data_IF_156525218521
#
_entry.id   IF_156525218521
#
_cell.length_a   1.000
_cell.length_b   1.000
_cell.length_c   1.000
_cell.angle_alpha   90.00
_cell.angle_beta   90.00
_cell.angle_gamma   90.00
#
_symmetry.space_group_name_H-M   'P 1'
#
loop_
_entity.id
_entity.type
_entity.pdbx_description
1 polymer ?
2 non-polymer ?
3 water ?
#
# COMPACT_ATOMS: atom_id res chain seq x y z
N UNK A 24 12.35 10.51 4.14
CA UNK A 24 10.89 10.65 3.79
C UNK A 24 10.75 10.49 2.27
N UNK A 25 9.53 10.34 1.75
CA UNK A 25 9.21 10.39 0.29
C UNK A 25 8.03 11.35 0.11
N UNK A 26 7.86 11.90 -1.10
CA UNK A 26 6.82 12.87 -1.46
C UNK A 26 6.22 12.51 -2.81
N UNK A 27 4.98 12.91 -2.98
CA UNK A 27 4.26 12.84 -4.27
C UNK A 27 3.34 14.04 -4.36
N UNK A 28 3.47 14.76 -5.45
CA UNK A 28 2.62 15.93 -5.77
C UNK A 28 1.70 15.58 -6.93
N UNK A 29 0.40 15.60 -6.68
CA UNK A 29 -0.62 15.38 -7.73
C UNK A 29 -0.63 16.56 -8.73
N UNK A 30 -0.29 17.79 -8.28
CA UNK A 30 -0.19 18.97 -9.19
C UNK A 30 0.96 18.73 -10.16
N UNK A 31 0.61 18.61 -11.44
CA UNK A 31 1.60 18.34 -12.50
C UNK A 31 1.97 16.88 -12.58
N UNK A 32 1.31 15.99 -11.83
CA UNK A 32 1.60 14.55 -11.85
C UNK A 32 1.26 13.96 -13.23
N UNK A 33 2.09 13.02 -13.64
CA UNK A 33 1.91 12.25 -14.88
C UNK A 33 2.36 10.85 -14.53
N UNK A 34 2.13 9.86 -15.43
CA UNK A 34 2.61 8.52 -15.17
C UNK A 34 4.07 8.50 -14.72
N UNK A 35 4.94 9.31 -15.33
CA UNK A 35 6.39 9.34 -14.98
C UNK A 35 6.57 9.76 -13.50
N UNK A 36 5.99 10.84 -13.06
CA UNK A 36 6.25 11.32 -11.68
C UNK A 36 5.61 10.33 -10.67
N UNK A 37 4.50 9.69 -11.00
CA UNK A 37 3.95 8.65 -10.08
C UNK A 37 4.91 7.47 -9.99
N UNK A 38 5.47 7.08 -11.11
CA UNK A 38 6.42 5.97 -11.09
C UNK A 38 7.65 6.31 -10.24
N UNK A 39 8.08 7.56 -10.27
CA UNK A 39 9.24 8.01 -9.47
C UNK A 39 8.91 7.98 -7.97
N UNK A 40 7.67 8.32 -7.63
CA UNK A 40 7.21 8.23 -6.22
C UNK A 40 7.20 6.77 -5.76
N UNK A 41 6.67 5.87 -6.57
CA UNK A 41 6.63 4.45 -6.15
C UNK A 41 8.04 3.90 -6.07
N UNK A 42 8.95 4.31 -6.97
CA UNK A 42 10.37 3.91 -6.84
C UNK A 42 10.95 4.45 -5.52
N UNK A 43 10.72 5.71 -5.20
CA UNK A 43 11.18 6.34 -3.93
C UNK A 43 10.64 5.51 -2.75
N UNK A 44 9.37 5.13 -2.80
CA UNK A 44 8.72 4.41 -1.67
C UNK A 44 9.37 3.03 -1.49
N UNK A 45 9.50 2.25 -2.55
CA UNK A 45 10.21 0.95 -2.47
C UNK A 45 11.63 1.14 -1.91
N UNK A 46 12.36 2.14 -2.40
CA UNK A 46 13.79 2.33 -2.01
C UNK A 46 13.90 2.76 -0.55
N UNK A 47 12.85 3.29 0.08
CA UNK A 47 12.92 3.76 1.48
C UNK A 47 12.65 2.59 2.44
N UNK A 48 12.31 1.41 1.91
CA UNK A 48 12.04 0.20 2.73
C UNK A 48 13.34 -0.58 2.83
N UNK A 49 13.91 -0.72 4.04
CA UNK A 49 15.19 -1.40 4.18
C UNK A 49 15.09 -2.90 3.88
N UNK A 50 16.22 -3.47 3.47
CA UNK A 50 16.39 -4.93 3.30
C UNK A 50 17.87 -5.24 3.49
N UNK A 51 18.14 -6.42 4.06
CA UNK A 51 19.52 -6.95 4.23
C UNK A 51 19.84 -7.90 3.07
N UNK A 52 18.82 -8.57 2.51
CA UNK A 52 19.02 -9.55 1.42
C UNK A 52 17.85 -9.52 0.43
N UNK A 53 18.05 -10.22 -0.70
CA UNK A 53 17.06 -10.48 -1.75
C UNK A 53 16.86 -12.00 -1.85
N UNK A 54 15.61 -12.43 -2.00
CA UNK A 54 15.23 -13.84 -2.28
C UNK A 54 14.70 -13.87 -3.70
N UNK A 55 15.31 -14.66 -4.58
CA UNK A 55 14.99 -14.72 -6.01
C UNK A 55 14.92 -13.29 -6.56
N UNK A 56 15.90 -12.45 -6.21
CA UNK A 56 16.14 -11.09 -6.75
C UNK A 56 15.03 -10.13 -6.29
N UNK A 57 14.30 -10.45 -5.22
CA UNK A 57 13.22 -9.57 -4.67
C UNK A 57 13.65 -9.16 -3.27
N UNK A 58 13.70 -7.85 -2.95
CA UNK A 58 14.03 -7.42 -1.59
C UNK A 58 13.15 -8.11 -0.56
N UNK A 59 13.76 -8.61 0.51
CA UNK A 59 13.07 -9.24 1.65
C UNK A 59 12.98 -8.21 2.78
N UNK A 60 11.76 -7.74 3.09
CA UNK A 60 11.53 -6.76 4.18
C UNK A 60 12.04 -7.35 5.50
N UNK A 61 12.49 -6.49 6.41
CA UNK A 61 13.13 -6.90 7.69
C UNK A 61 12.10 -7.58 8.60
N UNK A 62 12.50 -8.55 9.45
CA UNK A 62 11.58 -9.13 10.44
C UNK A 62 11.06 -8.08 11.43
N UNK A 63 11.92 -7.14 11.83
CA UNK A 63 11.57 -6.11 12.84
C UNK A 63 12.52 -4.93 12.72
N UNK A 64 12.03 -3.75 13.11
CA UNK A 64 12.81 -2.49 13.29
C UNK A 64 12.32 -1.85 14.60
N UNK A 65 13.25 -1.52 15.51
CA UNK A 65 13.00 -0.86 16.82
C UNK A 65 12.99 0.66 16.64
N UNK A 66 12.20 1.34 17.47
CA UNK A 66 12.14 2.82 17.56
C UNK A 66 11.41 3.45 16.40
N UNK A 67 11.69 4.73 16.16
CA UNK A 67 10.98 5.56 15.16
C UNK A 67 11.37 5.12 13.76
N UNK A 68 12.52 4.46 13.60
CA UNK A 68 13.04 3.94 12.31
C UNK A 68 12.10 2.96 11.64
N UNK A 69 11.15 2.38 12.38
CA UNK A 69 10.13 1.43 11.83
C UNK A 69 9.20 2.15 10.85
N UNK A 70 9.07 3.48 10.94
CA UNK A 70 8.00 4.24 10.24
C UNK A 70 8.61 5.21 9.22
N UNK A 71 8.21 5.01 7.97
CA UNK A 71 8.50 5.93 6.85
C UNK A 71 7.38 6.97 6.79
N UNK A 72 7.71 8.23 6.55
CA UNK A 72 6.76 9.32 6.36
C UNK A 72 6.65 9.57 4.86
N UNK A 73 5.43 9.57 4.34
CA UNK A 73 5.11 9.93 2.94
C UNK A 73 4.36 11.25 2.97
N UNK A 74 4.85 12.26 2.26
CA UNK A 74 4.21 13.59 2.11
C UNK A 74 3.43 13.60 0.80
N UNK A 75 2.10 13.63 0.89
CA UNK A 75 1.24 13.56 -0.30
C UNK A 75 0.56 14.92 -0.42
N UNK A 76 0.54 15.46 -1.65
CA UNK A 76 -0.06 16.79 -1.96
C UNK A 76 -1.15 16.65 -3.01
N UNK A 77 -2.33 17.23 -2.74
CA UNK A 77 -3.47 17.14 -3.69
C UNK A 77 -3.21 18.18 -4.79
N UNK A 78 -4.09 18.28 -5.78
CA UNK A 78 -3.93 19.22 -6.93
C UNK A 78 -3.75 20.66 -6.41
N UNK A 79 -4.40 21.04 -5.30
CA UNK A 79 -4.38 22.42 -4.75
C UNK A 79 -3.18 22.63 -3.81
N UNK A 80 -2.33 21.63 -3.63
CA UNK A 80 -1.10 21.76 -2.81
C UNK A 80 -1.31 21.55 -1.31
N UNK A 81 -2.53 21.22 -0.86
CA UNK A 81 -2.80 20.82 0.56
C UNK A 81 -2.25 19.40 0.78
N UNK A 82 -1.80 19.12 2.01
CA UNK A 82 -0.95 17.92 2.23
C UNK A 82 -1.39 17.16 3.48
N UNK A 83 -1.14 15.85 3.41
CA UNK A 83 -1.11 14.95 4.60
C UNK A 83 0.24 14.27 4.64
N UNK A 84 0.65 13.87 5.83
CA UNK A 84 1.81 12.97 6.00
C UNK A 84 1.31 11.63 6.47
N UNK A 85 1.69 10.57 5.77
CA UNK A 85 1.24 9.19 6.08
C UNK A 85 2.40 8.40 6.70
N UNK A 86 2.17 7.70 7.77
CA UNK A 86 3.12 6.80 8.43
C UNK A 86 2.94 5.36 7.95
N UNK A 87 4.00 4.76 7.47
CA UNK A 87 4.04 3.40 6.88
C UNK A 87 5.06 2.57 7.67
N UNK A 88 4.63 1.41 8.17
CA UNK A 88 5.51 0.41 8.82
C UNK A 88 6.41 -0.19 7.74
N UNK A 89 7.73 -0.07 7.85
CA UNK A 89 8.63 -0.45 6.73
C UNK A 89 8.83 -1.98 6.71
N UNK A 90 8.36 -2.70 7.73
CA UNK A 90 8.46 -4.19 7.75
C UNK A 90 7.37 -4.80 6.87
N UNK A 91 6.24 -4.11 6.62
CA UNK A 91 5.11 -4.79 5.95
C UNK A 91 4.32 -3.83 5.05
N UNK A 92 4.81 -2.60 4.87
CA UNK A 92 4.20 -1.51 4.04
C UNK A 92 2.77 -1.24 4.53
N UNK A 93 2.47 -1.44 5.82
CA UNK A 93 1.12 -1.14 6.36
C UNK A 93 1.08 0.33 6.75
N UNK A 94 0.06 1.02 6.27
CA UNK A 94 -0.24 2.40 6.70
C UNK A 94 -0.83 2.34 8.10
N UNK A 95 -0.21 3.07 9.02
CA UNK A 95 -0.58 3.11 10.46
C UNK A 95 -1.53 4.27 10.76
N UNK A 96 -1.34 5.38 10.09
CA UNK A 96 -2.03 6.64 10.41
C UNK A 96 -1.44 7.77 9.62
N UNK A 97 -1.93 8.98 9.87
CA UNK A 97 -1.55 10.15 9.05
C UNK A 97 -1.77 11.40 9.89
N UNK A 98 -1.13 12.44 9.42
CA UNK A 98 -1.21 13.80 9.99
C UNK A 98 -1.89 14.71 8.97
N UNK A 99 -2.93 15.41 9.41
CA UNK A 99 -3.63 16.46 8.63
C UNK A 99 -3.65 17.74 9.46
N UNK A 100 -2.91 18.78 9.03
CA UNK A 100 -2.78 20.07 9.78
C UNK A 100 -2.26 19.72 11.20
N UNK A 101 -3.06 19.85 12.26
CA UNK A 101 -2.59 19.69 13.67
C UNK A 101 -3.24 18.49 14.32
N UNK A 102 -3.84 17.60 13.54
CA UNK A 102 -4.54 16.42 14.09
C UNK A 102 -3.91 15.15 13.51
N UNK A 103 -3.48 14.25 14.37
CA UNK A 103 -3.05 12.90 13.94
C UNK A 103 -4.27 11.99 13.96
N UNK A 104 -4.20 10.93 13.17
CA UNK A 104 -5.26 9.93 13.00
C UNK A 104 -4.59 8.56 12.91
N UNK A 105 -5.01 7.61 13.71
CA UNK A 105 -4.43 6.25 13.72
C UNK A 105 -5.55 5.23 13.60
N UNK A 106 -5.27 4.08 12.99
CA UNK A 106 -6.24 2.96 12.97
C UNK A 106 -6.42 2.41 14.38
N UNK A 107 -7.59 1.79 14.60
CA UNK A 107 -7.98 1.18 15.91
C UNK A 107 -7.44 -0.25 15.97
N UNK A 108 -6.13 -0.37 16.10
CA UNK A 108 -5.44 -1.68 16.19
C UNK A 108 -4.13 -1.50 16.95
N UNK A 109 -3.63 -2.56 17.61
CA UNK A 109 -2.43 -2.42 18.42
C UNK A 109 -1.17 -1.90 17.71
N UNK A 110 -0.91 -2.29 16.48
CA UNK A 110 0.27 -1.86 15.69
C UNK A 110 0.23 -0.33 15.49
N UNK A 111 -0.97 0.23 15.30
CA UNK A 111 -1.13 1.69 15.08
C UNK A 111 -1.00 2.45 16.41
N UNK A 112 -1.52 1.95 17.55
CA UNK A 112 -1.32 2.68 18.83
C UNK A 112 0.18 2.70 19.12
N UNK A 113 0.87 1.58 18.87
CA UNK A 113 2.34 1.50 19.02
C UNK A 113 3.01 2.57 18.15
N UNK A 114 2.60 2.72 16.89
CA UNK A 114 3.15 3.76 15.98
C UNK A 114 2.92 5.16 16.55
N UNK A 115 1.78 5.43 17.19
CA UNK A 115 1.46 6.76 17.73
C UNK A 115 2.43 7.14 18.85
N UNK A 116 3.24 6.20 19.35
CA UNK A 116 4.31 6.47 20.35
C UNK A 116 5.50 7.21 19.69
N UNK A 117 5.67 7.10 18.37
CA UNK A 117 6.89 7.55 17.64
C UNK A 117 6.61 8.64 16.58
N UNK A 118 5.44 8.64 15.94
CA UNK A 118 5.12 9.58 14.82
C UNK A 118 4.03 10.58 15.23
N UNK A 119 4.17 11.81 14.76
CA UNK A 119 3.14 12.90 14.80
C UNK A 119 2.84 13.30 16.24
N UNK A 120 3.81 13.09 17.12
CA UNK A 120 3.70 13.34 18.58
C UNK A 120 3.25 14.79 18.82
N UNK A 121 3.71 15.72 17.99
CA UNK A 121 3.54 17.20 18.06
C UNK A 121 2.12 17.63 17.66
N UNK A 122 1.28 16.74 17.11
CA UNK A 122 -0.12 17.06 16.76
C UNK A 122 -0.86 17.55 18.02
N UNK A 123 -1.82 18.46 17.85
CA UNK A 123 -2.59 19.04 18.98
C UNK A 123 -3.47 17.96 19.60
N UNK A 124 -4.04 17.05 18.79
CA UNK A 124 -4.86 15.95 19.32
C UNK A 124 -4.67 14.76 18.39
N UNK A 125 -4.90 13.59 18.95
CA UNK A 125 -4.77 12.30 18.27
C UNK A 125 -6.15 11.63 18.27
N UNK A 126 -6.65 11.41 17.07
CA UNK A 126 -7.94 10.70 16.89
C UNK A 126 -7.62 9.25 16.55
N UNK A 127 -8.28 8.33 17.20
CA UNK A 127 -8.29 6.90 16.83
C UNK A 127 -9.48 6.76 15.90
N UNK A 128 -9.25 6.38 14.65
CA UNK A 128 -10.35 6.04 13.72
C UNK A 128 -11.19 4.89 14.30
N UNK A 129 -12.50 4.86 13.97
CA UNK A 129 -13.43 3.85 14.49
C UNK A 129 -13.43 2.58 13.62
N UNK A 130 -12.23 2.12 13.28
CA UNK A 130 -11.99 0.86 12.53
C UNK A 130 -10.50 0.57 12.51
N UNK A 131 -10.19 -0.71 12.39
CA UNK A 131 -8.81 -1.16 12.07
C UNK A 131 -8.54 -0.89 10.60
N UNK A 132 -7.31 -1.14 10.17
CA UNK A 132 -6.84 -0.99 8.79
C UNK A 132 -7.12 -2.19 7.89
N UNK A 133 -7.71 -3.25 8.43
CA UNK A 133 -8.16 -4.42 7.67
C UNK A 133 -9.10 -4.01 6.51
N UNK A 134 -8.88 -4.54 5.30
CA UNK A 134 -9.69 -4.27 4.10
C UNK A 134 -11.18 -4.61 4.36
N UNK A 135 -11.45 -5.76 4.95
CA UNK A 135 -12.83 -6.16 5.29
C UNK A 135 -13.49 -5.07 6.17
N UNK A 136 -12.83 -4.65 7.25
CA UNK A 136 -13.37 -3.60 8.17
C UNK A 136 -13.51 -2.26 7.44
N UNK A 137 -12.48 -1.88 6.68
CA UNK A 137 -12.57 -0.57 5.99
C UNK A 137 -13.75 -0.58 5.02
N UNK A 138 -13.97 -1.68 4.28
CA UNK A 138 -15.06 -1.77 3.27
C UNK A 138 -16.42 -1.66 3.99
N UNK A 139 -16.56 -2.26 5.16
CA UNK A 139 -17.82 -2.18 5.94
C UNK A 139 -18.03 -0.72 6.34
N UNK A 140 -16.98 -0.06 6.83
CA UNK A 140 -17.06 1.35 7.27
C UNK A 140 -17.37 2.26 6.08
N UNK A 141 -16.80 1.98 4.90
CA UNK A 141 -16.96 2.81 3.69
C UNK A 141 -18.36 2.60 3.09
N UNK A 142 -18.91 1.41 3.25
CA UNK A 142 -20.24 1.03 2.73
C UNK A 142 -20.18 0.38 1.35
N UNK A 143 -18.98 0.14 0.83
CA UNK A 143 -18.71 -0.45 -0.52
C UNK A 143 -17.46 -1.31 -0.41
N UNK A 144 -17.37 -2.42 -1.18
CA UNK A 144 -16.12 -3.17 -1.28
C UNK A 144 -15.14 -2.49 -2.24
N UNK A 145 -13.84 -2.81 -2.13
CA UNK A 145 -12.77 -2.32 -3.04
C UNK A 145 -13.21 -2.39 -4.51
N UNK A 146 -13.93 -3.47 -4.87
CA UNK A 146 -14.26 -3.80 -6.29
C UNK A 146 -15.10 -2.69 -6.92
N UNK A 147 -15.79 -1.90 -6.09
CA UNK A 147 -16.74 -0.85 -6.55
C UNK A 147 -16.20 0.56 -6.28
N UNK A 148 -14.96 0.70 -5.77
CA UNK A 148 -14.38 2.04 -5.49
C UNK A 148 -13.35 2.36 -6.57
N UNK A 149 -13.62 3.34 -7.46
CA UNK A 149 -12.63 3.74 -8.47
C UNK A 149 -11.33 4.20 -7.83
N UNK A 150 -10.23 3.75 -8.42
CA UNK A 150 -8.89 4.22 -7.99
C UNK A 150 -8.20 4.88 -9.18
N UNK A 151 -7.12 5.58 -8.89
CA UNK A 151 -6.36 6.37 -9.87
C UNK A 151 -5.75 7.56 -9.20
N UNK A 152 -5.06 8.41 -9.95
CA UNK A 152 -4.46 9.64 -9.38
C UNK A 152 -5.56 10.66 -9.06
N UNK A 153 -6.63 10.85 -9.86
CA UNK A 153 -7.71 11.74 -9.40
C UNK A 153 -8.35 11.26 -8.08
N UNK A 154 -8.53 9.94 -7.95
CA UNK A 154 -9.12 9.38 -6.70
C UNK A 154 -8.16 9.72 -5.54
N UNK A 155 -6.83 9.61 -5.76
CA UNK A 155 -5.87 9.94 -4.68
C UNK A 155 -5.99 11.43 -4.31
N UNK A 156 -6.16 12.30 -5.30
CA UNK A 156 -6.44 13.74 -5.07
C UNK A 156 -7.63 13.85 -4.12
N UNK A 157 -8.71 13.15 -4.46
CA UNK A 157 -9.95 13.21 -3.65
C UNK A 157 -9.74 12.61 -2.25
N UNK A 158 -8.90 11.59 -2.12
CA UNK A 158 -8.65 10.91 -0.84
C UNK A 158 -7.88 11.84 0.08
N UNK A 159 -6.87 12.50 -0.45
CA UNK A 159 -6.09 13.48 0.35
C UNK A 159 -7.05 14.60 0.82
N UNK A 160 -7.88 15.12 -0.07
CA UNK A 160 -8.84 16.19 0.32
C UNK A 160 -9.76 15.68 1.43
N UNK A 161 -10.26 14.46 1.30
CA UNK A 161 -11.19 13.88 2.30
C UNK A 161 -10.46 13.82 3.65
N UNK A 162 -9.22 13.36 3.68
CA UNK A 162 -8.51 13.10 4.95
C UNK A 162 -8.10 14.40 5.64
N UNK A 163 -8.14 15.56 4.97
CA UNK A 163 -7.64 16.81 5.60
C UNK A 163 -8.51 17.23 6.79
N UNK A 164 -9.77 16.79 6.79
CA UNK A 164 -10.79 17.17 7.80
C UNK A 164 -11.52 15.90 8.20
N UNK A 165 -11.60 15.61 9.48
CA UNK A 165 -12.18 14.33 9.92
C UNK A 165 -13.62 14.09 9.40
N UNK A 166 -13.80 12.92 8.83
CA UNK A 166 -15.11 12.34 8.54
C UNK A 166 -14.91 10.84 8.43
N UNK A 167 -15.27 10.09 9.45
CA UNK A 167 -14.83 8.68 9.53
C UNK A 167 -15.39 7.84 8.37
N UNK A 168 -16.64 8.02 7.95
CA UNK A 168 -17.20 7.30 6.78
C UNK A 168 -16.41 7.62 5.51
N UNK A 169 -16.29 8.90 5.17
CA UNK A 169 -15.58 9.37 3.98
C UNK A 169 -14.14 8.86 4.08
N UNK A 170 -13.52 8.92 5.27
CA UNK A 170 -12.09 8.57 5.46
C UNK A 170 -11.86 7.09 5.11
N UNK A 171 -12.80 6.20 5.43
CA UNK A 171 -12.65 4.75 5.13
C UNK A 171 -12.46 4.54 3.62
N UNK A 172 -13.31 5.12 2.78
CA UNK A 172 -13.12 5.01 1.33
C UNK A 172 -11.81 5.67 0.89
N UNK A 173 -11.50 6.86 1.40
CA UNK A 173 -10.26 7.58 1.04
C UNK A 173 -9.09 6.67 1.42
N UNK A 174 -9.14 6.03 2.56
CA UNK A 174 -8.04 5.17 3.00
C UNK A 174 -7.93 3.94 2.10
N UNK A 175 -9.03 3.38 1.62
CA UNK A 175 -8.93 2.26 0.64
C UNK A 175 -8.23 2.76 -0.62
N UNK A 176 -8.54 3.97 -1.10
CA UNK A 176 -7.83 4.49 -2.28
C UNK A 176 -6.35 4.69 -1.95
N UNK A 177 -6.06 5.28 -0.81
CA UNK A 177 -4.67 5.61 -0.40
C UNK A 177 -3.83 4.33 -0.34
N UNK A 178 -4.33 3.31 0.34
CA UNK A 178 -3.61 2.02 0.50
C UNK A 178 -3.30 1.47 -0.88
N UNK A 179 -4.25 1.47 -1.81
CA UNK A 179 -4.05 0.77 -3.08
C UNK A 179 -3.08 1.52 -3.95
N UNK A 180 -3.18 2.85 -3.92
CA UNK A 180 -2.35 3.71 -4.81
C UNK A 180 -0.96 3.96 -4.24
N UNK A 181 -0.60 3.48 -3.05
CA UNK A 181 0.75 3.70 -2.46
C UNK A 181 1.33 2.32 -2.12
N UNK A 182 0.91 1.74 -1.01
CA UNK A 182 1.45 0.44 -0.55
C UNK A 182 1.24 -0.63 -1.63
N UNK A 183 0.03 -0.80 -2.16
CA UNK A 183 -0.15 -1.97 -3.06
C UNK A 183 0.66 -1.78 -4.34
N UNK A 184 0.72 -0.55 -4.84
CA UNK A 184 1.60 -0.24 -6.00
C UNK A 184 3.07 -0.53 -5.68
N UNK A 185 3.53 -0.20 -4.48
CA UNK A 185 4.92 -0.53 -4.10
C UNK A 185 5.12 -2.04 -4.20
N UNK A 186 4.13 -2.80 -3.73
CA UNK A 186 4.30 -4.27 -3.65
C UNK A 186 4.31 -4.93 -5.03
N UNK A 187 3.58 -4.43 -6.01
CA UNK A 187 3.39 -5.09 -7.32
C UNK A 187 3.54 -4.13 -8.48
N UNK A 188 4.49 -4.39 -9.34
CA UNK A 188 4.69 -3.58 -10.58
C UNK A 188 3.41 -3.49 -11.40
N UNK A 189 2.61 -4.55 -11.50
CA UNK A 189 1.33 -4.54 -12.26
C UNK A 189 0.39 -3.49 -11.66
N UNK A 190 0.34 -3.40 -10.33
CA UNK A 190 -0.60 -2.44 -9.70
C UNK A 190 -0.08 -1.03 -9.94
N UNK A 191 1.23 -0.78 -9.87
CA UNK A 191 1.82 0.52 -10.22
C UNK A 191 1.39 0.86 -11.64
N UNK A 192 1.50 -0.03 -12.60
CA UNK A 192 1.15 0.20 -14.01
C UNK A 192 -0.35 0.47 -14.15
N UNK A 193 -1.20 -0.14 -13.34
CA UNK A 193 -2.67 0.05 -13.36
C UNK A 193 -2.99 1.47 -12.91
N UNK A 194 -2.30 1.96 -11.89
CA UNK A 194 -2.55 3.34 -11.43
C UNK A 194 -2.03 4.31 -12.49
N UNK A 195 -0.91 4.03 -13.15
CA UNK A 195 -0.39 4.89 -14.24
C UNK A 195 -1.43 5.02 -15.34
N UNK A 196 -2.12 3.95 -15.69
CA UNK A 196 -3.20 3.95 -16.72
C UNK A 196 -4.36 4.88 -16.28
N UNK A 197 -4.53 5.02 -14.98
CA UNK A 197 -5.60 5.81 -14.31
C UNK A 197 -5.03 7.17 -13.87
N UNK A 198 -4.04 7.71 -14.57
CA UNK A 198 -3.45 9.02 -14.22
C UNK A 198 -4.49 10.14 -14.31
N UNK A 199 -5.43 10.04 -15.25
CA UNK A 199 -6.36 11.16 -15.55
C UNK A 199 -7.82 10.69 -15.50
N UNK A 200 -8.11 9.42 -15.21
CA UNK A 200 -9.47 8.83 -15.24
C UNK A 200 -9.49 7.64 -14.27
N UNK A 201 -10.26 7.77 -13.20
CA UNK A 201 -10.39 6.66 -12.22
C UNK A 201 -11.15 5.48 -12.83
N UNK A 202 -10.86 4.28 -12.33
CA UNK A 202 -11.55 3.04 -12.74
C UNK A 202 -11.37 2.05 -11.60
N UNK A 203 -12.42 1.29 -11.32
CA UNK A 203 -12.39 0.24 -10.27
C UNK A 203 -11.21 -0.64 -10.58
N UNK A 204 -10.58 -1.20 -9.53
CA UNK A 204 -9.42 -2.06 -9.75
C UNK A 204 -9.78 -3.26 -10.63
N UNK A 205 -8.82 -3.68 -11.45
CA UNK A 205 -8.93 -4.90 -12.27
C UNK A 205 -9.04 -6.09 -11.33
N UNK A 206 -9.52 -7.22 -11.86
CA UNK A 206 -9.67 -8.44 -11.04
C UNK A 206 -8.27 -8.93 -10.60
N UNK A 207 -7.25 -8.77 -11.45
CA UNK A 207 -5.85 -9.13 -11.13
C UNK A 207 -5.33 -8.24 -9.98
N UNK A 208 -5.70 -6.94 -9.99
CA UNK A 208 -5.33 -6.02 -8.89
C UNK A 208 -5.83 -6.59 -7.55
N UNK A 209 -7.12 -6.87 -7.45
CA UNK A 209 -7.70 -7.39 -6.18
C UNK A 209 -7.02 -8.71 -5.80
N UNK A 210 -6.82 -9.58 -6.79
CA UNK A 210 -6.19 -10.92 -6.62
C UNK A 210 -4.81 -10.75 -5.98
N UNK A 211 -3.98 -9.88 -6.56
CA UNK A 211 -2.59 -9.64 -6.07
C UNK A 211 -2.62 -9.09 -4.64
N UNK A 212 -3.48 -8.09 -4.36
CA UNK A 212 -3.55 -7.47 -3.03
C UNK A 212 -3.83 -8.56 -1.99
N UNK A 213 -4.75 -9.44 -2.36
CA UNK A 213 -5.23 -10.52 -1.48
C UNK A 213 -4.11 -11.54 -1.27
N UNK A 214 -3.20 -11.69 -2.23
CA UNK A 214 -2.24 -12.84 -2.27
C UNK A 214 -0.82 -12.46 -1.84
N UNK A 215 -0.54 -11.19 -1.48
CA UNK A 215 0.85 -10.75 -1.21
C UNK A 215 1.50 -11.59 -0.09
N UNK A 216 0.78 -11.80 1.01
CA UNK A 216 1.36 -12.56 2.15
C UNK A 216 1.62 -14.01 1.73
N UNK A 217 0.68 -14.61 0.98
CA UNK A 217 0.83 -16.00 0.49
C UNK A 217 2.00 -16.12 -0.47
N UNK A 218 2.06 -15.27 -1.48
CA UNK A 218 3.17 -15.27 -2.47
C UNK A 218 4.49 -15.06 -1.74
N UNK A 219 4.55 -14.10 -0.82
CA UNK A 219 5.78 -13.83 -0.04
C UNK A 219 6.24 -15.12 0.65
N UNK A 220 5.28 -15.79 1.30
CA UNK A 220 5.52 -17.08 2.02
C UNK A 220 6.00 -18.16 1.03
N UNK A 221 5.30 -18.38 -0.08
CA UNK A 221 5.69 -19.47 -1.03
C UNK A 221 7.06 -19.18 -1.65
N UNK A 222 7.43 -17.93 -1.93
CA UNK A 222 8.75 -17.58 -2.55
C UNK A 222 9.88 -17.87 -1.56
N UNK A 223 9.73 -17.49 -0.30
CA UNK A 223 10.71 -17.83 0.76
C UNK A 223 10.83 -19.36 0.90
N UNK A 224 9.69 -20.08 0.94
CA UNK A 224 9.67 -21.57 1.08
C UNK A 224 10.28 -22.22 -0.15
N UNK A 225 10.22 -21.60 -1.33
CA UNK A 225 10.73 -22.17 -2.59
C UNK A 225 12.25 -22.33 -2.52
N UNK A 226 12.94 -21.50 -1.72
CA UNK A 226 14.34 -21.73 -1.28
C UNK A 226 14.37 -22.93 -0.31
N UNK A 227 14.87 -24.08 -0.76
CA UNK A 227 14.81 -25.36 -0.03
C UNK A 227 13.86 -26.34 -0.71
N UNK A 228 13.12 -25.88 -1.73
CA UNK A 228 12.18 -26.75 -2.50
C UNK A 228 12.41 -26.55 -4.01
N UNK A 229 13.64 -26.21 -4.40
CA UNK A 229 14.08 -26.19 -5.84
C UNK A 229 13.31 -25.10 -6.61
N UNK A 230 12.88 -24.06 -5.91
CA UNK A 230 12.07 -22.98 -6.51
C UNK A 230 10.61 -23.37 -6.65
N UNK A 231 10.18 -24.48 -6.05
CA UNK A 231 8.79 -25.03 -6.15
C UNK A 231 8.01 -24.56 -4.93
N UNK A 232 6.83 -24.00 -5.18
CA UNK A 232 5.84 -23.63 -4.14
C UNK A 232 5.35 -24.90 -3.41
N UNK A 233 5.45 -24.90 -2.07
CA UNK A 233 4.89 -25.97 -1.21
C UNK A 233 3.36 -26.00 -1.38
N UNK A 234 2.72 -24.83 -1.51
CA UNK A 234 1.26 -24.69 -1.76
C UNK A 234 1.06 -23.77 -2.96
N UNK A 235 0.61 -24.25 -4.14
CA UNK A 235 0.37 -23.35 -5.27
C UNK A 235 -0.63 -22.24 -4.90
N UNK A 236 -0.51 -21.09 -5.57
CA UNK A 236 -1.34 -19.87 -5.33
C UNK A 236 -2.19 -19.65 -6.58
N UNK A 237 -3.50 -19.55 -6.40
CA UNK A 237 -4.50 -19.24 -7.45
C UNK A 237 -4.59 -17.72 -7.57
N UNK A 238 -4.26 -17.17 -8.74
CA UNK A 238 -4.45 -15.72 -9.04
C UNK A 238 -5.42 -15.51 -10.20
N UNK A 239 -5.75 -14.25 -10.46
CA UNK A 239 -6.33 -13.79 -11.75
C UNK A 239 -5.22 -13.05 -12.50
N UNK A 240 -5.07 -13.31 -13.79
CA UNK A 240 -3.99 -12.72 -14.63
C UNK A 240 -4.50 -11.41 -15.25
N UNK A 241 -3.61 -10.74 -16.00
CA UNK A 241 -3.82 -9.41 -16.61
C UNK A 241 -4.96 -9.44 -17.63
N UNK A 242 -5.37 -10.62 -18.09
CA UNK A 242 -6.48 -10.80 -19.07
C UNK A 242 -7.78 -11.24 -18.35
N UNK A 243 -7.76 -11.39 -17.02
CA UNK A 243 -8.96 -11.73 -16.22
C UNK A 243 -9.15 -13.23 -16.08
N UNK A 244 -8.13 -13.99 -16.47
CA UNK A 244 -8.19 -15.47 -16.48
C UNK A 244 -7.51 -16.03 -15.24
N UNK A 245 -7.98 -17.18 -14.78
CA UNK A 245 -7.30 -17.93 -13.71
C UNK A 245 -5.87 -18.31 -14.15
N UNK A 246 -4.92 -18.16 -13.24
CA UNK A 246 -3.57 -18.76 -13.37
C UNK A 246 -3.16 -19.35 -12.02
N UNK A 247 -2.62 -20.57 -12.01
CA UNK A 247 -2.11 -21.24 -10.79
C UNK A 247 -0.59 -21.03 -10.79
N UNK A 248 -0.05 -20.43 -9.73
CA UNK A 248 1.40 -20.15 -9.57
C UNK A 248 2.03 -21.31 -8.79
N UNK A 249 2.95 -22.04 -9.42
CA UNK A 249 3.54 -23.27 -8.84
C UNK A 249 5.03 -23.08 -8.54
N UNK A 250 5.72 -22.11 -9.15
CA UNK A 250 7.19 -22.02 -8.95
C UNK A 250 7.67 -20.62 -9.28
N UNK A 251 8.93 -20.33 -8.94
CA UNK A 251 9.55 -18.98 -9.08
C UNK A 251 9.83 -18.59 -10.54
N UNK A 252 9.62 -19.44 -11.55
CA UNK A 252 9.83 -19.02 -12.96
C UNK A 252 8.60 -18.24 -13.45
N UNK A 253 7.50 -18.24 -12.69
CA UNK A 253 6.27 -17.47 -12.99
C UNK A 253 6.58 -15.97 -13.12
N UNK A 254 6.00 -15.31 -14.11
CA UNK A 254 6.17 -13.84 -14.30
C UNK A 254 5.67 -13.08 -13.05
N UNK A 255 4.75 -13.61 -12.26
CA UNK A 255 4.37 -12.94 -10.97
C UNK A 255 5.61 -12.80 -10.09
N UNK A 256 6.50 -13.81 -10.09
CA UNK A 256 7.76 -13.79 -9.29
C UNK A 256 8.88 -13.06 -10.03
N UNK A 257 9.04 -13.26 -11.33
CA UNK A 257 10.21 -12.71 -12.05
C UNK A 257 10.00 -11.23 -12.40
N UNK A 258 8.77 -10.76 -12.53
CA UNK A 258 8.58 -9.38 -13.05
C UNK A 258 7.73 -8.52 -12.12
N UNK A 259 6.78 -9.09 -11.40
CA UNK A 259 5.64 -8.33 -10.81
C UNK A 259 5.92 -7.98 -9.35
N UNK A 260 5.98 -8.95 -8.46
CA UNK A 260 6.16 -8.68 -7.02
C UNK A 260 7.49 -7.95 -6.79
N UNK A 261 7.48 -6.91 -5.95
CA UNK A 261 8.68 -6.04 -5.78
C UNK A 261 9.26 -6.15 -4.38
N UNK A 262 8.48 -6.67 -3.42
CA UNK A 262 8.84 -6.66 -1.99
C UNK A 262 8.31 -7.96 -1.41
N UNK A 263 9.05 -8.56 -0.47
CA UNK A 263 8.53 -9.78 0.19
C UNK A 263 8.27 -9.49 1.65
N UNK A 264 7.08 -9.83 2.12
CA UNK A 264 6.77 -9.85 3.56
C UNK A 264 7.61 -10.95 4.19
N UNK A 265 8.42 -10.62 5.18
CA UNK A 265 9.28 -11.62 5.87
C UNK A 265 8.39 -12.69 6.53
N UNK A 266 8.69 -13.98 6.30
CA UNK A 266 7.85 -15.11 6.83
C UNK A 266 7.78 -15.04 8.37
N UNK A 267 8.72 -14.39 9.03
CA UNK A 267 8.74 -14.16 10.51
C UNK A 267 7.66 -13.13 10.89
#
# INVERSE_FOLDING_TARGET
MSRFSVLSFLILAIFLGGSIVKGDVSFRLSGADPRSYGMFIKDLRNALPFREKVYNIPLLLPSVSGAGRYLLMHLFNYDGKTITVAVDVTNVYIMGYLADTTSYFFNEPAAELASQYVFRDARRKITLPYSGNYERLQIAAGKPREKIPIGLPALDSAISTLLHYDSTAAAGALLVLIQTTAEAARFKYIEQQIQERAYRDEVPSLATISLENSWSGLSKQIQLAQGNNGIFRTPIVLVDNKGNRVQITNVTSKVVTSNIQLLLNTRNIAEGDNGDVSTTHGFSSY
#
